data_IF_167704413586
#
_entry.id   IF_167704413586
#
_cell.length_a   1.000
_cell.length_b   1.000
_cell.length_c   1.000
_cell.angle_alpha   90.00
_cell.angle_beta   90.00
_cell.angle_gamma   90.00
#
_symmetry.space_group_name_H-M   'P 1'
#
loop_
_entity.id
_entity.type
_entity.pdbx_description
1 polymer ?
#
# COMPACT_ATOMS: atom_id res chain seq x y z
N UNK A 1 -11.51 -3.44 -18.94
CA UNK A 1 -12.80 -2.58 -17.90
C UNK A 1 -13.97 -2.19 -17.90
N UNK A 2 -15.03 -2.66 -17.38
CA UNK A 2 -15.95 -2.12 -16.91
C UNK A 2 -16.43 -0.93 -16.25
N UNK A 3 -17.42 -0.20 -16.23
CA UNK A 3 -17.59 1.29 -15.68
C UNK A 3 -17.73 1.13 -13.96
N UNK A 4 -18.14 -0.24 -13.80
CA UNK A 4 -18.27 -0.73 -12.53
C UNK A 4 -16.47 -0.69 -11.75
N UNK A 5 -15.80 -1.66 -12.65
CA UNK A 5 -14.79 -2.11 -12.43
C UNK A 5 -13.78 -0.77 -11.65
N UNK A 6 -14.15 0.13 -13.25
CA UNK A 6 -13.58 1.18 -12.90
C UNK A 6 -13.37 2.45 -11.52
N UNK A 7 -14.67 2.35 -11.50
CA UNK A 7 -15.32 3.16 -10.20
C UNK A 7 -14.53 2.48 -9.11
N UNK A 8 -14.49 0.87 -8.80
CA UNK A 8 -14.57 0.12 -7.69
C UNK A 8 -12.51 0.23 -7.53
N UNK A 9 -11.84 0.07 -8.43
CA UNK A 9 -10.05 0.17 -8.88
C UNK A 9 -10.15 1.30 -8.34
N UNK A 10 -10.41 2.54 -9.01
CA UNK A 10 -10.35 3.73 -8.48
C UNK A 10 -10.56 4.04 -6.64
N UNK A 11 -11.49 3.34 -6.33
CA UNK A 11 -11.51 3.21 -4.69
C UNK A 11 -10.79 2.49 -4.10
N UNK A 12 -10.09 1.61 -4.62
CA UNK A 12 -9.85 0.99 -3.81
C UNK A 12 -7.69 1.12 -4.23
N UNK A 13 -7.74 1.57 -5.13
CA UNK A 13 -6.30 1.80 -5.48
C UNK A 13 -6.05 3.15 -4.48
N UNK A 14 -7.18 4.13 -4.73
CA UNK A 14 -6.54 5.20 -3.66
C UNK A 14 -6.40 5.16 -2.06
N UNK A 15 -7.12 4.45 -1.71
CA UNK A 15 -6.99 3.42 0.06
C UNK A 15 -6.06 2.76 -0.03
N UNK A 16 -5.40 1.87 -1.09
CA UNK A 16 -4.06 1.79 -1.20
C UNK A 16 -3.23 2.84 -1.40
N UNK A 17 -2.96 3.67 -1.69
CA UNK A 17 -1.78 4.26 -2.23
C UNK A 17 -2.06 5.44 -0.85
N UNK A 18 -3.20 5.57 -0.39
CA UNK A 18 -3.37 7.04 0.51
C UNK A 18 -2.77 6.05 2.51
N UNK A 19 -2.86 4.48 2.53
CA UNK A 19 -2.54 3.76 3.48
C UNK A 19 -1.15 4.22 3.65
N UNK A 20 -0.46 3.32 2.04
CA UNK A 20 1.22 3.32 1.39
C UNK A 20 2.20 4.92 2.79
N UNK A 21 1.18 6.05 2.05
CA UNK A 21 1.64 7.08 2.82
C UNK A 21 1.53 7.50 4.10
N UNK A 22 0.42 6.89 4.58
CA UNK A 22 0.59 6.86 5.88
C UNK A 22 2.13 5.46 6.49
N UNK A 23 1.76 4.81 6.24
CA UNK A 23 2.75 3.52 6.17
C UNK A 23 4.75 4.47 5.89
N UNK A 24 4.86 5.22 5.29
CA UNK A 24 5.96 5.86 5.12
C UNK A 24 6.05 6.56 6.45
N UNK A 25 5.08 7.46 6.68
CA UNK A 25 5.28 8.78 7.63
C UNK A 25 5.30 7.81 8.96
N UNK A 26 5.14 6.65 9.31
CA UNK A 26 5.37 5.98 10.39
C UNK A 26 6.28 5.20 10.35
N UNK A 27 6.84 5.18 9.18
CA UNK A 27 8.70 4.24 8.64
C UNK A 27 9.27 5.58 9.66
N UNK A 28 9.33 6.71 9.05
CA UNK A 28 9.90 8.01 9.41
C UNK A 28 10.26 8.48 10.93
N UNK A 29 9.00 8.01 11.49
CA UNK A 29 8.68 8.32 12.92
C UNK A 29 9.25 7.07 13.86
N UNK A 30 9.52 5.96 13.06
CA UNK A 30 10.10 5.06 13.84
C UNK A 30 11.36 5.01 13.87
N UNK A 31 12.05 5.44 13.01
CA UNK A 31 13.77 6.03 12.99
C UNK A 31 14.22 7.02 13.56
N UNK A 32 13.30 7.67 14.29
CA UNK A 32 13.19 8.56 15.26
C UNK A 32 13.14 8.27 16.62
N UNK A 33 12.69 7.16 16.89
CA UNK A 33 12.68 6.51 17.80
C UNK A 33 14.22 5.95 18.95
N UNK A 34 14.87 6.47 20.00
CA UNK A 34 16.07 6.26 20.23
C UNK A 34 16.21 5.27 20.96
N UNK A 35 15.03 4.90 21.60
CA UNK A 35 14.93 3.60 22.80
C UNK A 35 14.91 2.70 22.17
N UNK A 36 15.60 1.50 22.44
CA UNK A 36 15.18 -0.07 22.02
C UNK A 36 13.73 -0.79 22.39
N UNK A 37 13.47 -0.58 23.51
CA UNK A 37 12.16 -1.20 23.47
C UNK A 37 10.98 0.03 22.95
N UNK A 38 10.76 0.85 23.01
CA UNK A 38 10.67 2.05 22.06
C UNK A 38 10.12 1.27 20.50
N UNK A 39 11.16 1.25 20.05
CA UNK A 39 11.71 1.11 18.29
C UNK A 39 11.07 -0.93 18.53
N UNK A 40 11.44 -1.02 19.48
CA UNK A 40 11.22 -2.87 18.71
C UNK A 40 9.20 -2.99 18.68
N UNK A 41 8.63 -1.95 19.96
CA UNK A 41 7.55 -1.83 20.39
C UNK A 41 6.93 -0.91 18.83
N UNK A 42 7.48 0.15 18.30
CA UNK A 42 6.76 0.60 17.27
C UNK A 42 6.94 -0.40 15.81
N UNK A 43 8.13 -0.81 15.91
CA UNK A 43 8.46 -1.92 14.62
C UNK A 43 7.23 -3.09 14.31
N UNK A 44 6.48 -3.74 15.30
CA UNK A 44 5.62 -4.54 15.67
C UNK A 44 4.21 -3.56 15.22
N UNK A 45 3.94 -2.76 16.00
CA UNK A 45 2.86 -1.40 15.49
C UNK A 45 3.08 -1.51 13.97
N UNK A 46 4.25 -0.88 13.48
CA UNK A 46 4.10 -0.64 11.91
C UNK A 46 3.35 -2.27 11.17
N UNK A 47 4.36 -3.18 11.85
CA UNK A 47 4.10 -4.25 11.04
C UNK A 47 2.68 -5.05 10.93
N UNK A 48 1.99 -4.45 12.03
CA UNK A 48 0.76 -4.86 12.08
C UNK A 48 -0.49 -3.82 11.25
N UNK A 49 0.00 -2.63 11.25
CA UNK A 49 -0.56 -1.79 10.61
C UNK A 49 -0.70 -2.42 9.12
N UNK A 50 0.48 -2.21 8.61
CA UNK A 50 0.60 -3.46 6.95
C UNK A 50 -0.05 -4.65 7.00
N UNK A 51 0.01 -5.70 7.75
CA UNK A 51 -0.73 -6.93 7.41
C UNK A 51 -2.14 -6.08 7.49
N UNK A 52 -2.24 -5.58 8.28
CA UNK A 52 -4.01 -4.43 7.95
C UNK A 52 -4.17 -4.45 6.78
N UNK A 53 -3.27 -3.34 6.27
CA UNK A 53 -3.58 -2.88 4.43
C UNK A 53 -3.38 -3.76 3.51
N UNK A 54 -2.60 -4.79 3.75
CA UNK A 54 -2.42 -6.54 3.08
C UNK A 54 -3.95 -6.73 3.24
N UNK A 55 -4.50 -7.02 4.21
CA UNK A 55 -6.16 -7.54 4.42
C UNK A 55 -7.18 -6.71 3.69
N UNK A 56 -6.22 -5.24 3.39
CA UNK A 56 -7.71 -4.93 2.26
C UNK A 56 -7.21 -5.22 0.69
N UNK A 57 -5.91 -4.75 0.32
CA UNK A 57 -5.56 -5.36 -0.38
C UNK A 57 -6.62 -6.76 -1.37
N UNK A 58 -5.96 -7.80 -0.17
CA UNK A 58 -6.82 -9.18 -0.74
C UNK A 58 -8.36 -8.93 -1.06
N UNK A 59 -9.05 -7.72 0.21
CA UNK A 59 -10.32 -7.47 0.01
C UNK A 59 -10.72 -7.12 -1.72
N UNK A 60 -9.88 -5.93 -2.25
CA UNK A 60 -9.95 -5.44 -3.47
C UNK A 60 -9.82 -6.31 -4.71
N UNK A 61 -8.45 -7.63 -4.22
CA UNK A 61 -8.44 -8.47 -5.11
C UNK A 61 -9.88 -9.41 -5.66
N UNK A 62 -10.18 -9.73 -4.41
CA UNK A 62 -11.44 -10.84 -4.19
C UNK A 62 -12.84 -10.02 -5.08
N UNK A 63 -12.76 -8.87 -5.28
CA UNK A 63 -13.92 -7.94 -5.75
C UNK A 63 -13.30 -7.26 -7.11
N UNK A 64 -12.25 -7.42 -7.78
CA UNK A 64 -11.72 -7.01 -8.96
C UNK A 64 -11.27 -7.79 -9.75
N UNK A 65 -10.79 -9.34 -9.31
CA UNK A 65 -10.69 -10.14 -10.16
C UNK A 65 -8.50 -10.30 -9.46
N UNK A 66 -8.33 -12.12 -9.46
CA UNK A 66 -7.38 -12.57 -9.19
C UNK A 66 -6.25 -12.05 -10.28
N UNK A 67 -4.86 -11.18 -8.95
CA UNK A 67 -4.10 -10.64 -9.83
C UNK A 67 -3.79 -9.63 -10.45
N UNK A 68 -4.88 -8.95 -9.82
CA UNK A 68 -5.25 -7.06 -10.15
C UNK A 68 -4.54 -6.55 -9.23
N UNK A 69 -3.91 -6.61 -7.72
CA UNK A 69 -2.98 -6.37 -7.23
C UNK A 69 -2.14 -7.30 -6.55
N UNK A 70 -1.02 -8.58 -7.49
CA UNK A 70 -0.60 -9.17 -6.75
C UNK A 70 0.77 -8.51 -6.19
N UNK A 71 0.85 -7.80 -7.39
CA UNK A 71 2.57 -7.31 -7.23
C UNK A 71 2.10 -6.07 -6.02
N UNK A 72 1.32 -5.28 -5.91
CA UNK A 72 1.04 -4.26 -4.92
C UNK A 72 1.33 -5.45 -3.47
N UNK A 73 0.19 -6.74 -3.17
CA UNK A 73 0.55 -7.52 -2.43
C UNK A 73 2.19 -7.58 -1.74
N UNK A 74 2.63 -8.47 -3.35
CA UNK A 74 3.92 -9.23 -2.73
C UNK A 74 4.99 -7.58 -2.29
N UNK A 75 4.84 -6.63 -2.86
CA UNK A 75 5.02 -5.63 -2.52
C UNK A 75 5.17 -4.98 -0.48
N UNK A 76 4.42 -5.11 -0.53
CA UNK A 76 3.36 -4.85 0.89
C UNK A 76 4.36 -5.75 1.77
N UNK A 77 4.19 -7.52 1.25
CA UNK A 77 4.89 -8.31 2.07
C UNK A 77 6.43 -7.86 2.34
N UNK A 78 6.68 -7.43 1.11
CA UNK A 78 8.70 -6.93 0.75
C UNK A 78 9.10 -5.91 2.08
N UNK A 79 7.93 -5.23 2.52
CA UNK A 79 8.07 -4.33 2.88
C UNK A 79 7.92 -4.24 4.71
N UNK A 80 7.31 -5.51 4.60
CA UNK A 80 7.20 -5.81 6.15
C UNK A 80 8.34 -6.93 6.75
N UNK A 81 8.88 -7.86 5.43
CA UNK A 81 10.36 -8.31 5.71
C UNK A 81 11.51 -7.22 6.06
N UNK A 82 11.02 -5.81 5.24
CA UNK A 82 12.32 -5.50 5.16
C UNK A 82 12.81 -4.90 6.84
N UNK A 83 11.15 -4.56 7.33
CA UNK A 83 11.14 -3.29 8.43
C UNK A 83 11.42 -4.99 9.59
N UNK A 84 11.07 -6.19 9.60
CA UNK A 84 11.59 -7.45 10.75
C UNK A 84 13.05 -7.35 10.31
N UNK A 85 13.76 -6.86 9.09
CA UNK A 85 15.51 -7.48 9.27
C UNK A 85 15.99 -6.06 9.49
N UNK A 86 15.03 -4.97 10.03
CA UNK A 86 15.61 -3.46 10.37
C UNK A 86 16.18 -2.79 8.71
N UNK A 87 15.94 -3.17 8.17
CA UNK A 87 16.61 -2.70 6.63
C UNK A 87 15.58 -1.74 6.06
N UNK A 88 16.06 -0.25 7.24
CA UNK A 88 15.13 0.93 6.53
C UNK A 88 15.13 1.51 5.24
N UNK A 89 16.16 1.61 5.25
CA UNK A 89 16.42 2.35 3.46
C UNK A 89 15.99 1.77 2.81
N UNK A 90 15.94 0.00 2.76
CA UNK A 90 15.25 -0.23 1.94
C UNK A 90 13.74 -0.82 1.82
N UNK A 91 13.41 -0.17 3.24
CA UNK A 91 11.74 -0.63 2.87
C UNK A 91 11.07 1.06 2.66
N UNK A 92 12.20 2.08 2.90
CA UNK A 92 11.98 3.51 2.11
C UNK A 92 11.65 2.90 0.55
N UNK A 93 12.37 2.24 -0.09
CA UNK A 93 12.29 2.26 -1.13
C UNK A 93 11.30 1.20 -1.64
N UNK A 94 10.84 0.06 -0.72
CA UNK A 94 10.12 -0.86 -1.16
C UNK A 94 8.17 0.12 -0.69
N UNK A 95 8.20 0.79 -0.07
CA UNK A 95 7.26 1.88 -0.08
C UNK A 95 7.50 2.70 -0.99
N UNK A 96 7.92 3.28 -1.72
CA UNK A 96 8.23 4.01 -2.90
C UNK A 96 7.57 3.59 -4.44
N UNK A 97 8.14 2.57 -4.15
CA UNK A 97 7.42 1.07 -5.15
C UNK A 97 6.02 0.82 -5.32
N UNK A 98 4.94 0.78 -4.21
CA UNK A 98 4.19 0.09 -3.85
C UNK A 98 3.82 1.30 -4.07
N UNK A 99 3.63 2.57 -3.81
CA UNK A 99 3.08 3.67 -3.78
C UNK A 99 3.12 4.02 -5.27
N UNK A 100 3.98 3.82 -5.90
CA UNK A 100 3.92 4.01 -7.35
C UNK A 100 3.01 3.03 -8.42
N UNK A 101 2.63 1.26 -7.95
CA UNK A 101 1.63 0.52 -8.43
C UNK A 101 0.65 1.24 -8.06
N UNK A 102 0.54 1.43 -6.60
CA UNK A 102 -1.09 2.09 -6.11
C UNK A 102 -1.33 3.13 -7.02
N UNK A 103 -0.67 3.99 -7.54
CA UNK A 103 -0.98 5.59 -8.03
C UNK A 103 -0.82 4.91 -9.51
N UNK A 104 -0.18 4.04 -9.90
CA UNK A 104 -1.00 3.75 -11.47
C UNK A 104 -1.83 2.87 -11.80
N UNK A 105 -2.42 1.96 -10.71
CA UNK A 105 -3.33 1.27 -11.03
C UNK A 105 -4.60 2.82 -10.68
N UNK A 106 -4.83 3.85 -9.87
CA UNK A 106 -5.76 4.83 -9.70
C UNK A 106 -5.53 5.36 -11.22
N UNK A 107 -4.08 6.16 -11.60
CA UNK A 107 -4.55 6.86 -12.29
C UNK A 107 -4.64 5.94 -14.04
N UNK A 108 -4.77 4.56 -14.03
CA UNK A 108 -5.76 3.90 -15.10
C UNK A 108 -7.37 4.02 -14.84
N UNK A 109 -7.31 3.53 -13.81
CA UNK A 109 -8.93 3.61 -13.56
C UNK A 109 -9.70 5.51 -13.72
N UNK A 110 -8.71 6.60 -12.77
CA UNK A 110 -9.68 7.69 -13.16
C UNK A 110 -9.31 8.01 -14.67
N UNK A 111 -8.40 7.94 -15.35
CA UNK A 111 -8.40 8.18 -17.06
C UNK A 111 -9.73 7.70 -17.55
N UNK A 112 -9.90 6.27 -17.39
CA UNK A 112 -11.18 5.67 -17.75
C UNK A 112 -12.52 6.38 -17.68
N UNK A 113 -12.45 6.86 -16.17
CA UNK A 113 -13.56 7.33 -15.72
C UNK A 113 -13.84 9.14 -16.54
N UNK A 114 -12.80 9.89 -16.49
CA UNK A 114 -12.68 11.14 -17.53
C UNK A 114 -12.96 10.74 -18.76
N UNK A 115 -12.71 9.70 -19.23
CA UNK A 115 -13.22 9.37 -20.64
C UNK A 115 -14.43 9.54 -20.69
N UNK A 116 -15.15 8.51 -20.13
CA UNK A 116 -16.79 8.24 -20.15
C UNK A 116 -17.10 9.51 -19.58
N UNK A 117 -17.01 10.69 -19.42
CA UNK A 117 -17.31 11.66 -18.28
C UNK A 117 -18.13 11.62 -17.12
N UNK A 118 -17.81 10.13 -16.25
CA UNK A 118 -18.55 9.85 -14.92
C UNK A 118 -17.70 10.70 -13.93
N UNK A 119 -16.28 11.54 -13.96
CA UNK A 119 -15.69 12.10 -12.56
C UNK A 119 -15.12 13.62 -13.99
#
# INVERSE_FOLDING_TARGET
METREAILDFQYSEKMKSGLIIGTTLLDQLVSLKREEELSGGKKVLVWYLEGLLREIRIAENVLGSGHYADLERKVMEVIGRIHMSQIEEAQWSFSEAISLATTSCQTAMNFLIEKKLV
#
